data_IF_380759695280
#
_entry.id   IF_380759695280
#
_cell.length_a   1.000
_cell.length_b   1.000
_cell.length_c   1.000
_cell.angle_alpha   90.00
_cell.angle_beta   90.00
_cell.angle_gamma   90.00
#
_symmetry.space_group_name_H-M   'P 1'
#
loop_
_entity.id
_entity.type
_entity.pdbx_description
1 polymer ?
#
# COMPACT_ATOMS: atom_id res chain seq x y z
N UNK A 1 -31.23 -34.52 -35.08
CA UNK A 1 -30.12 -35.89 -34.92
C UNK A 1 -28.80 -34.75 -34.41
N UNK A 2 -28.66 -35.00 -33.17
CA UNK A 2 -26.93 -34.61 -32.58
C UNK A 2 -27.11 -33.53 -32.71
N UNK A 3 -26.33 -32.26 -31.57
CA UNK A 3 -25.27 -31.67 -31.53
C UNK A 3 -24.11 -32.25 -30.51
N UNK A 4 -22.85 -32.09 -31.39
CA UNK A 4 -21.76 -32.10 -30.29
C UNK A 4 -21.16 -31.27 -30.01
N UNK A 5 -21.31 -31.56 -28.48
CA UNK A 5 -19.84 -31.21 -27.31
C UNK A 5 -19.00 -29.40 -27.24
N UNK A 6 -19.47 -28.71 -26.32
CA UNK A 6 -18.95 -28.03 -25.79
C UNK A 6 -18.62 -28.50 -24.30
N UNK A 7 -17.52 -29.04 -23.83
CA UNK A 7 -17.50 -29.45 -22.64
C UNK A 7 -17.50 -28.14 -21.40
N UNK A 8 -18.39 -28.14 -20.56
CA UNK A 8 -18.40 -27.56 -19.24
C UNK A 8 -17.64 -28.50 -18.47
N UNK A 9 -16.63 -27.27 -18.11
CA UNK A 9 -15.64 -28.13 -16.94
C UNK A 9 -15.71 -27.67 -15.74
N UNK A 10 -17.30 -27.53 -15.33
CA UNK A 10 -17.40 -27.30 -14.15
C UNK A 10 -18.29 -28.60 -13.25
N UNK A 11 -16.87 -28.92 -13.03
CA UNK A 11 -17.39 -30.71 -12.13
C UNK A 11 -16.39 -31.10 -11.31
N UNK A 12 -15.75 -30.33 -10.42
CA UNK A 12 -16.64 -31.18 -8.99
C UNK A 12 -16.43 -29.76 -7.35
N UNK A 13 -17.18 -28.81 -7.50
CA UNK A 13 -17.14 -28.29 -6.32
C UNK A 13 -17.71 -29.13 -5.35
N UNK A 14 -17.56 -29.88 -4.70
CA UNK A 14 -17.93 -30.47 -3.39
C UNK A 14 -18.12 -29.44 -2.64
N UNK A 15 -19.60 -29.34 -2.33
CA UNK A 15 -20.23 -28.85 -1.27
C UNK A 15 -19.17 -29.78 -0.08
N UNK A 16 -18.40 -28.30 0.61
CA UNK A 16 -17.99 -28.70 1.90
C UNK A 16 -19.16 -28.77 3.21
N UNK A 17 -19.49 -29.52 4.19
CA UNK A 17 -20.18 -29.81 4.89
C UNK A 17 -19.50 -29.32 5.83
N UNK A 18 -20.44 -28.35 6.66
CA UNK A 18 -20.43 -27.34 7.81
C UNK A 18 -19.12 -27.58 9.02
N UNK A 19 -18.82 -29.00 9.00
CA UNK A 19 -18.35 -29.48 10.29
C UNK A 19 -16.94 -30.26 9.77
N UNK A 20 -16.76 -30.41 8.73
CA UNK A 20 -15.68 -31.96 8.63
C UNK A 20 -14.83 -30.95 6.93
N UNK A 21 -13.82 -30.92 7.09
CA UNK A 21 -12.24 -31.15 7.70
C UNK A 21 -10.93 -30.01 7.53
N UNK A 22 -10.88 -29.65 8.61
CA UNK A 22 -9.29 -29.07 8.47
C UNK A 22 -8.19 -29.50 8.53
N UNK A 23 -7.25 -29.38 7.23
CA UNK A 23 -6.02 -29.59 7.06
C UNK A 23 -5.10 -30.00 8.37
N UNK A 24 -4.43 -31.69 8.29
CA UNK A 24 -3.67 -31.60 9.42
C UNK A 24 -3.03 -30.55 10.42
N UNK A 25 -1.41 -29.75 8.73
CA UNK A 25 -0.80 -28.74 9.74
C UNK A 25 -1.73 -27.82 10.32
N UNK A 26 -2.86 -27.26 9.77
CA UNK A 26 -3.91 -26.05 10.51
C UNK A 26 -4.34 -26.52 12.23
N UNK A 27 -4.24 -28.03 12.06
CA UNK A 27 -5.09 -28.91 13.52
C UNK A 27 -3.87 -28.46 14.53
N UNK A 28 -2.65 -28.60 14.25
CA UNK A 28 -1.26 -28.24 15.19
C UNK A 28 -1.13 -27.13 16.12
N UNK A 29 -1.90 -26.58 16.59
CA UNK A 29 -2.29 -25.71 17.33
C UNK A 29 -1.81 -25.59 19.02
N UNK A 30 -0.57 -25.06 19.24
CA UNK A 30 -0.13 -25.17 20.89
C UNK A 30 -0.94 -23.91 21.29
N UNK A 31 -0.84 -25.05 23.10
CA UNK A 31 -1.52 -23.71 23.86
C UNK A 31 -0.78 -22.52 23.91
N UNK A 32 -1.88 -21.67 24.08
CA UNK A 32 -1.64 -20.67 24.33
C UNK A 32 -1.12 -19.69 22.52
N UNK A 33 -0.51 -19.92 21.87
CA UNK A 33 0.28 -19.38 20.76
C UNK A 33 -0.52 -19.90 19.69
N UNK A 34 -1.67 -20.90 19.46
CA UNK A 34 -2.20 -21.24 17.88
C UNK A 34 -1.04 -21.57 17.38
N UNK A 35 -1.45 -21.05 16.26
CA UNK A 35 -0.27 -20.99 14.68
C UNK A 35 0.51 -20.37 15.02
N UNK A 36 0.93 -19.13 15.69
CA UNK A 36 2.37 -18.19 15.77
C UNK A 36 3.47 -19.10 15.52
N UNK A 37 3.83 -20.36 15.93
CA UNK A 37 4.95 -20.81 15.55
C UNK A 37 4.98 -21.37 13.99
N UNK A 38 3.74 -21.50 13.56
CA UNK A 38 4.08 -21.63 11.75
C UNK A 38 4.65 -20.52 11.02
N UNK A 39 4.36 -19.29 11.43
CA UNK A 39 5.26 -18.17 10.90
C UNK A 39 6.07 -17.70 11.02
N UNK A 40 6.73 -17.10 10.13
CA UNK A 40 8.35 -16.75 10.12
C UNK A 40 8.58 -15.04 9.86
N UNK A 41 9.76 -14.87 9.36
CA UNK A 41 9.66 -13.38 9.30
C UNK A 41 8.96 -12.93 7.82
N UNK A 42 8.75 -13.45 7.37
CA UNK A 42 7.66 -13.57 5.92
C UNK A 42 6.51 -13.99 6.04
N UNK A 43 5.39 -13.66 6.97
CA UNK A 43 4.73 -14.26 6.77
C UNK A 43 3.31 -14.43 5.85
N UNK A 44 3.61 -13.69 5.03
CA UNK A 44 2.72 -13.22 4.08
C UNK A 44 2.70 -14.73 3.48
N UNK A 45 4.49 -14.84 3.39
CA UNK A 45 4.62 -16.20 1.90
C UNK A 45 4.16 -17.24 2.43
N UNK A 46 4.28 -17.28 4.03
CA UNK A 46 3.69 -18.62 4.25
C UNK A 46 2.17 -18.94 4.59
N UNK A 47 1.80 -17.97 4.43
CA UNK A 47 0.40 -18.39 4.38
C UNK A 47 -0.32 -18.01 2.96
N UNK A 48 0.53 -17.91 1.85
CA UNK A 48 0.10 -18.09 0.66
C UNK A 48 0.47 -19.35 0.22
N UNK A 49 1.39 -19.76 0.81
CA UNK A 49 1.98 -21.55 1.04
C UNK A 49 0.77 -22.36 1.58
N UNK A 50 0.45 -22.32 3.08
CA UNK A 50 -0.53 -23.07 3.29
C UNK A 50 -2.05 -22.42 2.54
N UNK A 51 -2.28 -21.21 1.56
CA UNK A 51 -3.62 -21.05 1.33
C UNK A 51 -4.02 -22.13 -0.41
N UNK A 52 -2.58 -22.17 -0.56
CA UNK A 52 -2.61 -23.32 -1.96
C UNK A 52 -2.76 -24.48 -1.49
N UNK A 53 -2.39 -24.96 -0.18
CA UNK A 53 -2.71 -26.28 0.59
C UNK A 53 -4.02 -26.34 0.52
N UNK A 54 -4.77 -25.51 1.55
CA UNK A 54 -5.91 -25.80 2.06
C UNK A 54 -7.06 -25.24 1.53
N UNK A 55 -7.30 -23.89 0.14
CA UNK A 55 -8.12 -23.49 -0.24
C UNK A 55 -7.48 -21.54 0.04
N UNK A 56 -8.37 -20.84 -0.60
CA UNK A 56 -8.25 -19.35 -0.49
C UNK A 56 -8.80 -18.97 0.87
N UNK A 57 -9.24 -19.19 1.78
CA UNK A 57 -10.22 -19.32 2.76
C UNK A 57 -9.79 -20.56 3.86
N UNK A 58 -9.06 -19.86 5.15
CA UNK A 58 -8.31 -20.43 6.06
C UNK A 58 -8.74 -19.96 7.52
N UNK A 59 -8.78 -20.66 8.80
CA UNK A 59 -8.87 -20.28 9.71
C UNK A 59 -7.76 -20.67 10.64
N UNK A 60 -6.98 -19.68 10.85
CA UNK A 60 -6.11 -20.03 12.05
C UNK A 60 -6.12 -18.98 13.58
N UNK A 61 -5.40 -19.54 14.42
CA UNK A 61 -5.49 -19.18 16.24
C UNK A 61 -4.38 -17.90 15.70
N UNK A 62 -4.01 -16.70 16.18
CA UNK A 62 -3.14 -16.31 16.29
C UNK A 62 -3.01 -15.99 17.84
N UNK A 63 -2.72 -16.53 18.75
CA UNK A 63 -2.32 -16.42 20.40
C UNK A 63 -3.60 -16.90 20.60
N UNK A 64 -4.09 -16.01 20.91
CA UNK A 64 -5.82 -15.94 21.71
C UNK A 64 -7.05 -15.37 20.43
N UNK A 65 -6.53 -15.10 19.82
CA UNK A 65 -6.89 -14.55 18.76
C UNK A 65 -7.47 -15.46 17.32
N UNK A 66 -9.10 -15.77 17.12
CA UNK A 66 -9.33 -16.32 16.16
C UNK A 66 -9.29 -15.72 14.59
N UNK A 67 -8.47 -15.73 13.65
CA UNK A 67 -8.02 -14.97 12.65
C UNK A 67 -8.03 -15.61 11.14
N UNK A 68 -9.04 -15.08 10.21
CA UNK A 68 -9.70 -15.56 9.13
C UNK A 68 -8.98 -15.36 7.92
N UNK A 69 -7.66 -15.81 7.46
CA UNK A 69 -6.73 -15.64 6.45
C UNK A 69 -7.82 -15.50 5.04
N UNK A 70 -7.80 -14.63 4.47
CA UNK A 70 -8.33 -14.60 2.66
C UNK A 70 -6.95 -14.59 1.67
N UNK A 71 -7.09 -15.54 0.58
CA UNK A 71 -6.24 -15.19 -0.47
C UNK A 71 -6.55 -14.85 -2.01
N UNK A 72 -7.34 -15.12 -2.00
CA UNK A 72 -8.59 -14.56 -3.23
C UNK A 72 -8.88 -13.24 -3.24
N UNK A 73 -9.02 -13.07 -5.00
CA UNK A 73 -9.82 -11.85 -5.44
C UNK A 73 -11.21 -11.76 -4.61
N UNK A 74 -12.10 -13.28 -5.32
CA UNK A 74 -13.51 -13.06 -5.05
C UNK A 74 -13.89 -13.04 -3.90
N UNK A 75 -13.04 -13.60 -2.42
CA UNK A 75 -13.10 -13.66 -1.36
C UNK A 75 -13.03 -11.51 -0.53
N UNK A 76 -12.05 -11.57 -0.93
CA UNK A 76 -11.47 -10.43 -0.73
C UNK A 76 -12.51 -9.30 -1.43
N UNK A 77 -13.59 -9.35 -2.46
CA UNK A 77 -14.55 -8.49 -2.84
C UNK A 77 -15.90 -8.75 -1.75
N UNK A 78 -15.96 -9.89 -1.49
CA UNK A 78 -17.42 -10.44 -0.23
C UNK A 78 -16.78 -9.51 1.18
N UNK A 79 -16.03 -9.77 1.36
CA UNK A 79 -15.43 -9.04 2.90
C UNK A 79 -15.08 -7.42 2.58
N UNK A 80 -14.80 -7.08 1.59
CA UNK A 80 -14.62 -5.61 1.33
C UNK A 80 -15.94 -4.78 0.82
N UNK A 81 -16.33 -5.01 0.24
CA UNK A 81 -17.83 -4.67 -1.07
C UNK A 81 -18.96 -5.42 -0.85
N UNK A 82 -19.05 -6.27 -0.58
CA UNK A 82 -20.37 -7.21 -0.43
C UNK A 82 -21.03 -6.85 1.07
N UNK A 83 -19.78 -7.07 2.31
CA UNK A 83 -20.16 -7.54 3.32
C UNK A 83 -19.48 -6.03 3.83
N UNK A 84 -19.10 -5.53 3.58
CA UNK A 84 -18.03 -4.16 3.84
C UNK A 84 -18.21 -3.33 5.44
N UNK A 85 -19.39 -3.36 5.67
CA UNK A 85 -19.88 -2.76 7.14
C UNK A 85 -19.55 -4.22 8.28
N UNK A 86 -19.77 -5.50 8.06
CA UNK A 86 -19.85 -6.22 8.81
C UNK A 86 -18.31 -6.60 9.76
N UNK A 87 -17.17 -6.14 8.01
CA UNK A 87 -15.81 -6.37 8.37
C UNK A 87 -15.16 -4.77 8.86
N UNK A 88 -16.16 -4.03 9.14
CA UNK A 88 -15.18 -2.50 8.58
C UNK A 88 -14.66 -2.18 10.28
N UNK A 89 -14.81 -2.91 11.00
CA UNK A 89 -13.72 -2.54 11.87
C UNK A 89 -12.44 -3.31 12.35
N UNK A 90 -11.36 -2.82 13.65
CA UNK A 90 -10.19 -3.33 13.70
C UNK A 90 -9.85 -3.81 15.08
N UNK A 91 -9.06 -4.92 14.89
CA UNK A 91 -8.70 -5.81 15.92
C UNK A 91 -7.65 -4.67 16.76
N UNK A 92 -8.73 -5.21 18.21
CA UNK A 92 -7.76 -3.84 19.48
C UNK A 92 -6.04 -4.31 19.29
N UNK A 93 -5.11 -3.64 19.98
CA UNK A 93 -3.99 -3.63 19.52
C UNK A 93 -3.18 -2.80 20.67
N UNK A 94 -2.80 -3.36 22.09
CA UNK A 94 -2.32 -2.70 23.26
C UNK A 94 -0.96 -1.49 22.43
N UNK A 95 -0.01 -1.84 21.21
CA UNK A 95 0.89 -0.91 20.65
C UNK A 95 0.23 -0.06 20.01
N UNK A 96 -0.55 -0.06 19.05
CA UNK A 96 -1.36 0.99 18.60
C UNK A 96 -2.12 1.46 19.26
N UNK A 97 -2.27 1.40 20.49
CA UNK A 97 -3.65 2.37 21.40
C UNK A 97 -2.53 3.19 22.42
N UNK A 98 -1.07 3.05 22.34
CA UNK A 98 0.07 3.29 23.04
C UNK A 98 0.83 4.54 22.31
N UNK A 99 0.46 3.81 20.96
CA UNK A 99 1.46 4.91 19.59
C UNK A 99 0.99 5.93 19.35
N UNK A 100 -0.96 5.17 19.11
CA UNK A 100 -1.59 6.50 17.99
C UNK A 100 -2.77 6.96 19.03
N UNK A 101 -2.42 7.21 20.63
CA UNK A 101 -3.11 8.02 21.12
C UNK A 101 -4.56 7.49 21.35
N UNK A 102 -4.54 6.09 21.75
CA UNK A 102 -5.80 5.48 22.01
C UNK A 102 -6.69 5.18 21.41
N UNK A 103 -5.60 4.59 19.64
CA UNK A 103 -6.49 4.27 17.96
C UNK A 103 -7.38 5.20 17.97
N UNK A 104 -7.01 7.33 18.17
CA UNK A 104 -7.64 8.29 17.54
C UNK A 104 -7.04 8.74 16.08
N UNK A 105 -6.64 7.70 15.67
CA UNK A 105 -6.07 7.70 14.14
C UNK A 105 -7.14 7.37 12.96
N UNK A 106 -6.83 7.31 11.72
CA UNK A 106 -8.30 6.99 11.07
C UNK A 106 -7.49 5.44 10.46
N UNK A 107 -6.27 4.81 10.96
CA UNK A 107 -5.69 3.38 10.65
C UNK A 107 -6.35 2.62 11.46
N UNK A 108 -6.55 2.35 12.52
CA UNK A 108 -6.64 1.59 13.87
C UNK A 108 -8.51 2.00 14.85
N UNK A 109 -8.40 2.99 14.69
CA UNK A 109 -9.78 3.59 15.20
C UNK A 109 -10.95 2.76 15.01
N UNK A 110 -11.69 2.06 15.92
CA UNK A 110 -12.76 1.55 16.17
C UNK A 110 -13.48 1.93 14.91
N UNK A 111 -14.59 1.02 14.07
CA UNK A 111 -15.52 1.30 13.26
C UNK A 111 -16.86 2.94 14.07
N UNK A 112 -16.87 3.51 13.51
CA UNK A 112 -18.36 4.54 14.33
C UNK A 112 -18.20 5.68 13.89
N UNK A 113 -18.75 6.54 14.42
CA UNK A 113 -19.17 7.59 14.21
C UNK A 113 -17.87 8.98 14.37
N UNK A 114 -17.56 8.70 15.44
CA UNK A 114 -15.65 9.14 15.53
C UNK A 114 -15.08 9.45 14.25
N UNK A 115 -14.69 7.38 14.02
CA UNK A 115 -14.16 7.56 12.99
C UNK A 115 -14.91 7.72 11.30
N UNK A 116 -15.73 7.73 11.21
CA UNK A 116 -16.66 7.93 9.99
C UNK A 116 -16.41 9.94 9.78
N UNK A 117 -15.80 10.31 10.78
CA UNK A 117 -15.85 12.05 10.89
C UNK A 117 -14.71 12.06 10.60
N UNK A 118 -13.23 11.87 10.91
CA UNK A 118 -12.12 11.60 10.94
C UNK A 118 -12.08 11.75 9.83
N UNK A 119 -12.18 9.67 9.34
CA UNK A 119 -11.82 9.88 8.38
C UNK A 119 -12.52 10.64 6.92
N UNK A 120 -13.77 10.98 7.04
CA UNK A 120 -14.15 12.49 6.18
C UNK A 120 -13.30 13.89 6.19
N UNK A 121 -13.00 14.29 7.04
CA UNK A 121 -11.70 15.13 7.39
C UNK A 121 -10.66 15.13 6.51
N UNK A 122 -9.91 13.81 7.28
CA UNK A 122 -9.00 13.34 5.99
C UNK A 122 -9.31 13.83 4.77
N UNK A 123 -10.07 12.76 4.15
CA UNK A 123 -10.62 13.01 2.39
C UNK A 123 -10.83 14.02 1.91
N UNK A 124 -11.79 14.93 2.42
CA UNK A 124 -11.93 16.15 2.43
C UNK A 124 -11.27 17.09 2.33
N UNK A 125 -10.66 17.75 3.37
CA UNK A 125 -9.98 18.78 3.77
C UNK A 125 -8.14 18.00 3.09
N UNK A 126 -7.57 17.06 3.51
CA UNK A 126 -6.20 17.01 3.36
C UNK A 126 -5.46 16.27 2.23
N UNK A 127 -6.74 15.18 1.43
CA UNK A 127 -6.15 14.44 0.78
C UNK A 127 -7.25 14.15 -0.98
N UNK A 128 -8.43 15.37 -0.67
CA UNK A 128 -8.85 15.89 -2.05
C UNK A 128 -8.14 15.90 -3.51
N UNK A 129 -8.62 15.66 -4.43
CA UNK A 129 -7.64 15.84 -5.25
C UNK A 129 -7.17 17.60 -4.97
N UNK A 130 -8.13 18.39 -5.28
CA UNK A 130 -7.28 19.53 -5.01
C UNK A 130 -6.58 20.39 -3.78
N UNK A 131 -6.42 19.48 -2.69
CA UNK A 131 -5.79 19.52 -1.98
C UNK A 131 -4.05 18.90 -2.62
N UNK A 132 -4.11 17.66 -3.04
CA UNK A 132 -3.12 17.11 -3.11
C UNK A 132 -2.29 17.85 -4.49
N UNK A 133 -3.57 18.17 -5.16
CA UNK A 133 -2.69 19.28 -6.17
C UNK A 133 -2.22 20.88 -5.83
N UNK A 134 -2.75 21.17 -4.56
CA UNK A 134 -1.94 22.40 -3.89
C UNK A 134 -0.63 22.09 -3.49
N UNK A 135 -0.29 20.68 -3.49
CA UNK A 135 1.41 20.30 -2.87
C UNK A 135 2.03 19.86 -3.76
N UNK A 136 2.08 20.09 -5.06
CA UNK A 136 2.54 20.06 -6.31
C UNK A 136 3.90 20.58 -6.61
N UNK A 137 3.93 21.85 -5.98
CA UNK A 137 5.30 22.94 -5.98
C UNK A 137 6.29 22.02 -5.00
N UNK A 138 5.98 21.84 -3.64
CA UNK A 138 5.95 21.35 -2.46
C UNK A 138 7.09 20.32 -3.37
N UNK A 139 5.82 19.13 -3.89
CA UNK A 139 6.62 17.42 -4.45
C UNK A 139 7.82 17.75 -5.53
N UNK A 140 7.89 18.87 -6.74
CA UNK A 140 8.92 18.97 -7.45
C UNK A 140 10.35 19.41 -6.67
N UNK A 141 10.08 20.54 -5.97
CA UNK A 141 10.95 20.99 -4.82
C UNK A 141 11.55 19.71 -4.06
N UNK A 142 10.91 19.05 -3.85
CA UNK A 142 11.71 18.09 -2.62
C UNK A 142 12.23 16.77 -3.58
N UNK A 143 11.26 16.12 -4.74
CA UNK A 143 12.07 15.40 -5.69
C UNK A 143 13.18 16.00 -6.48
N UNK A 144 13.32 17.53 -6.49
CA UNK A 144 14.25 17.85 -7.26
C UNK A 144 15.66 17.82 -6.17
N UNK A 145 15.61 18.16 -4.51
CA UNK A 145 16.27 17.84 -4.07
C UNK A 145 16.87 16.60 -3.88
N UNK A 146 16.32 15.29 -3.42
CA UNK A 146 16.31 14.30 -4.07
C UNK A 146 17.32 13.81 -4.74
N UNK A 147 16.76 14.05 -6.18
CA UNK A 147 17.82 13.82 -7.02
C UNK A 147 18.99 14.42 -7.16
N UNK A 148 19.20 16.06 -6.84
CA UNK A 148 20.46 16.45 -6.72
C UNK A 148 21.26 15.55 -5.59
N UNK A 149 20.67 15.55 -4.16
CA UNK A 149 21.29 14.66 -3.22
C UNK A 149 22.07 13.13 -4.28
N UNK A 150 21.18 12.40 -4.93
CA UNK A 150 21.54 11.39 -5.34
C UNK A 150 22.86 11.86 -6.38
N UNK A 151 22.59 12.49 -7.14
CA UNK A 151 24.16 13.13 -8.37
C UNK A 151 25.02 13.61 -7.76
N UNK A 152 24.65 14.49 -6.44
CA UNK A 152 26.19 14.80 -5.20
C UNK A 152 26.70 13.07 -5.06
N UNK A 153 26.31 11.69 -4.51
CA UNK A 153 26.19 11.07 -4.25
C UNK A 153 26.87 10.13 -5.41
N UNK A 154 26.17 10.08 -6.58
CA UNK A 154 26.95 9.34 -7.81
C UNK A 154 28.26 9.45 -8.12
N UNK A 155 29.01 11.03 -7.88
CA UNK A 155 30.00 11.81 -8.21
C UNK A 155 31.06 11.20 -6.78
N UNK A 156 30.89 10.14 -6.08
CA UNK A 156 32.13 9.74 -4.69
C UNK A 156 31.40 8.19 -4.20
N UNK A 157 32.95 8.26 -4.39
CA UNK A 157 33.30 6.32 -3.82
C UNK A 157 32.97 6.32 -2.26
N UNK A 158 32.12 6.74 -1.28
CA UNK A 158 31.97 6.63 -0.01
C UNK A 158 30.11 6.85 0.38
N UNK A 159 29.57 6.30 -0.48
CA UNK A 159 28.23 6.54 -0.76
C UNK A 159 27.17 6.64 0.49
N UNK A 160 28.03 5.22 1.59
CA UNK A 160 27.30 5.07 2.97
C UNK A 160 27.92 6.23 3.94
N UNK A 161 29.32 6.27 4.15
CA UNK A 161 29.66 7.65 5.02
C UNK A 161 28.76 8.98 4.66
N UNK A 162 28.66 9.65 3.02
CA UNK A 162 27.89 10.49 2.61
C UNK A 162 26.28 10.31 3.24
N UNK A 163 25.35 9.08 3.03
CA UNK A 163 24.11 9.10 3.19
C UNK A 163 24.03 9.21 5.08
N UNK A 164 25.32 8.96 6.19
CA UNK A 164 25.39 9.14 7.07
C UNK A 164 25.17 10.75 7.96
N UNK A 165 25.89 12.03 6.98
CA UNK A 165 26.59 12.93 7.42
C UNK A 165 25.31 13.43 6.66
N UNK A 166 24.74 13.01 5.82
CA UNK A 166 23.42 13.92 4.82
C UNK A 166 22.24 13.87 6.29
N UNK A 167 22.32 12.64 6.77
CA UNK A 167 21.15 12.10 7.91
C UNK A 167 21.18 13.27 8.98
N UNK A 168 22.48 13.12 9.39
CA UNK A 168 23.13 14.39 10.60
C UNK A 168 23.06 15.62 10.21
N UNK A 169 22.89 16.11 9.09
CA UNK A 169 22.73 17.37 8.81
C UNK A 169 21.66 17.49 8.66
N UNK A 170 20.40 16.53 7.98
CA UNK A 170 18.83 16.87 8.11
C UNK A 170 18.49 16.66 9.46
N UNK A 171 19.18 16.29 10.54
CA UNK A 171 18.30 16.00 11.64
C UNK A 171 18.93 17.42 12.29
N UNK A 172 20.19 17.75 12.33
CA UNK A 172 20.48 19.13 12.77
C UNK A 172 19.74 20.15 12.00
N UNK A 173 19.56 20.76 11.14
CA UNK A 173 18.50 21.23 10.46
C UNK A 173 17.21 20.98 11.19
N UNK A 174 16.64 20.09 11.38
CA UNK A 174 15.37 19.89 11.75
C UNK A 174 15.68 20.61 13.47
N UNK A 175 16.49 20.30 14.21
CA UNK A 175 17.19 20.98 15.56
C UNK A 175 16.90 22.47 15.62
N UNK A 176 17.40 22.77 14.38
CA UNK A 176 17.59 24.57 14.33
C UNK A 176 16.41 25.25 13.85
N UNK A 177 15.70 24.29 13.11
CA UNK A 177 14.71 25.23 13.05
C UNK A 177 13.45 25.10 14.15
N UNK A 178 13.61 24.41 14.99
CA UNK A 178 12.51 24.08 16.11
C UNK A 178 13.04 25.15 17.20
N UNK A 179 14.27 25.15 17.31
CA UNK A 179 14.86 26.21 18.35
C UNK A 179 14.61 27.59 18.03
N UNK A 180 14.97 27.72 16.69
CA UNK A 180 14.73 29.49 15.78
C UNK A 180 13.39 29.96 16.03
N UNK A 181 11.92 28.77 15.78
CA UNK A 181 10.32 28.86 16.13
C UNK A 181 10.08 29.50 17.28
N UNK A 182 10.90 29.20 18.24
CA UNK A 182 10.98 29.94 19.59
C UNK A 182 11.11 31.18 20.03
N UNK A 183 11.55 32.04 18.98
CA UNK A 183 12.15 33.53 18.62
C UNK A 183 11.45 34.42 18.19
N UNK A 184 10.54 34.47 16.96
CA UNK A 184 10.30 35.54 15.74
C UNK A 184 9.03 35.17 15.52
N UNK A 185 8.05 36.17 15.12
CA UNK A 185 6.67 36.21 14.94
C UNK A 185 6.97 36.45 13.21
N UNK A 186 5.54 36.00 12.77
CA UNK A 186 5.00 36.67 11.90
C UNK A 186 5.56 37.03 10.31
N UNK A 187 4.74 36.86 8.86
CA UNK A 187 5.18 37.04 7.83
C UNK A 187 6.26 35.73 7.13
N UNK A 188 4.96 35.06 7.08
CA UNK A 188 5.31 33.84 5.34
C UNK A 188 4.09 33.90 4.65
N UNK A 189 3.96 34.07 3.62
CA UNK A 189 2.88 33.80 2.53
C UNK A 189 2.03 32.06 3.12
N UNK A 190 1.61 31.99 3.86
CA UNK A 190 1.58 30.33 4.30
C UNK A 190 0.84 29.72 3.07
N UNK A 191 1.90 29.02 2.48
CA UNK A 191 1.16 27.61 1.94
C UNK A 191 0.71 26.49 2.83
N UNK A 192 -0.13 26.60 3.48
CA UNK A 192 -1.15 25.88 4.26
C UNK A 192 -0.99 24.50 4.25
N UNK A 193 -0.23 24.30 5.85
CA UNK A 193 0.02 23.17 5.82
C UNK A 193 -0.38 21.79 6.16
N UNK A 194 -0.58 20.76 6.22
CA UNK A 194 -1.56 19.76 7.01
C UNK A 194 -2.19 19.86 8.01
N UNK A 195 -1.06 20.84 9.10
CA UNK A 195 -1.12 21.09 10.59
C UNK A 195 -2.26 22.13 10.46
N UNK A 196 -1.88 23.11 9.57
CA UNK A 196 -2.83 24.53 9.73
C UNK A 196 -4.01 24.25 9.01
N UNK A 197 -3.85 23.14 8.47
CA UNK A 197 -5.66 22.72 8.09
C UNK A 197 -6.40 21.89 9.23
N UNK A 198 -5.57 20.64 9.82
CA UNK A 198 -5.69 19.97 10.97
C UNK A 198 -6.70 21.52 12.03
N UNK A 199 -5.56 22.12 12.54
CA UNK A 199 -6.18 23.60 13.57
C UNK A 199 -6.98 24.49 12.92
N UNK A 200 -7.39 24.66 11.76
CA UNK A 200 -8.45 25.61 10.47
C UNK A 200 -9.73 24.89 11.15
N UNK A 201 -9.91 23.17 11.33
CA UNK A 201 -10.95 22.68 11.29
C UNK A 201 -11.26 22.90 13.22
N UNK A 202 -13.19 23.40 13.44
CA UNK A 202 -13.72 23.50 14.63
C UNK A 202 -14.01 22.27 14.64
N UNK A 203 -14.03 21.70 16.54
CA UNK A 203 -13.89 20.85 16.65
C UNK A 203 -13.32 19.21 16.45
N UNK A 204 -12.36 20.02 16.43
CA UNK A 204 -11.32 18.27 16.27
C UNK A 204 -10.46 18.77 17.55
N UNK A 205 -10.29 17.34 18.81
CA UNK A 205 -9.43 17.51 19.52
C UNK A 205 -7.93 17.37 19.28
N UNK A 206 -7.11 17.92 20.42
CA UNK A 206 -5.87 18.30 19.85
C UNK A 206 -4.79 16.86 19.92
N UNK A 207 -6.15 15.85 20.85
CA UNK A 207 -5.21 14.61 20.58
C UNK A 207 -5.28 13.67 19.33
N UNK A 208 -6.58 14.14 18.48
CA UNK A 208 -6.80 13.65 17.41
C UNK A 208 -6.23 14.46 16.51
N UNK A 209 -5.60 15.01 16.64
CA UNK A 209 -5.03 16.33 15.32
C UNK A 209 -3.52 15.53 15.26
N UNK A 210 -2.88 15.34 16.53
CA UNK A 210 -1.27 14.40 16.64
C UNK A 210 -1.63 13.04 16.43
N UNK A 211 -2.52 12.46 16.37
CA UNK A 211 -3.08 10.98 15.66
C UNK A 211 -2.73 10.97 14.28
N UNK A 212 -3.27 11.35 14.10
CA UNK A 212 -3.96 12.10 12.32
C UNK A 212 -2.71 12.19 11.61
N UNK A 213 -1.91 13.33 12.14
CA UNK A 213 -0.27 13.62 11.72
C UNK A 213 0.56 12.29 11.60
N UNK A 214 0.74 11.77 12.49
CA UNK A 214 1.55 10.68 13.12
C UNK A 214 1.15 9.41 11.86
N UNK A 215 -0.20 9.08 12.00
CA UNK A 215 -0.68 8.30 11.64
C UNK A 215 -0.24 8.29 9.44
N UNK A 216 -0.58 9.10 9.19
CA UNK A 216 -0.14 9.86 7.67
C UNK A 216 1.01 10.08 7.69
N UNK A 217 1.72 10.95 8.53
CA UNK A 217 3.51 10.66 8.08
C UNK A 217 3.93 9.11 8.09
N UNK A 218 3.61 8.36 9.21
CA UNK A 218 4.11 6.82 9.10
C UNK A 218 3.88 5.87 8.39
N UNK A 219 2.60 6.13 7.63
CA UNK A 219 1.55 5.46 6.38
C UNK A 219 1.96 5.96 5.04
N UNK A 220 2.34 7.07 5.35
CA UNK A 220 2.45 7.68 3.67
C UNK A 220 4.58 7.36 3.37
N UNK A 221 5.30 7.52 4.28
CA UNK A 221 6.62 7.86 4.30
C UNK A 221 7.08 6.39 3.81
N UNK A 222 6.94 5.08 4.71
CA UNK A 222 7.19 3.93 4.52
C UNK A 222 7.18 3.31 3.23
N UNK A 223 5.62 3.10 2.87
CA UNK A 223 4.82 2.92 1.75
C UNK A 223 5.65 3.45 0.52
N UNK A 224 5.43 4.57 0.30
CA UNK A 224 6.11 5.52 -0.88
C UNK A 224 7.38 5.10 -1.03
N UNK A 225 8.57 4.81 -0.26
CA UNK A 225 9.61 4.65 -0.04
C UNK A 225 10.12 2.99 -0.74
N UNK A 226 9.08 2.30 -0.33
CA UNK A 226 8.97 0.95 -0.64
C UNK A 226 8.54 0.72 -1.89
N UNK A 227 7.26 1.38 -2.38
CA UNK A 227 7.37 1.45 -4.00
C UNK A 227 7.95 1.77 -4.95
N UNK A 228 9.03 2.95 -4.31
CA UNK A 228 9.93 3.54 -5.23
C UNK A 228 11.31 2.25 -5.52
N UNK A 229 11.77 1.67 -4.45
CA UNK A 229 12.68 0.57 -4.27
C UNK A 229 12.31 -0.73 -4.88
N UNK A 230 11.05 -1.39 -4.83
CA UNK A 230 10.85 -1.96 -5.49
C UNK A 230 11.21 -1.57 -6.90
N UNK A 231 10.30 -0.39 -8.09
CA UNK A 231 10.44 -0.21 -8.85
C UNK A 231 11.64 -0.24 -9.06
N UNK A 232 12.72 0.48 -8.69
CA UNK A 232 13.86 0.34 -9.31
C UNK A 232 14.57 -1.00 -8.99
N UNK A 233 14.62 -1.67 -8.35
CA UNK A 233 14.84 -2.98 -7.93
C UNK A 233 13.97 -3.95 -9.43
N UNK A 234 13.07 -3.80 -9.49
CA UNK A 234 12.51 -4.42 -10.77
C UNK A 234 13.11 -3.94 -12.02
N UNK A 235 13.24 -2.33 -12.19
CA UNK A 235 13.46 -2.28 -13.35
C UNK A 235 14.89 -2.35 -13.49
N UNK A 236 15.78 -2.24 -12.92
CA UNK A 236 17.22 -3.16 -13.00
C UNK A 236 17.97 -4.24 -13.11
N UNK A 237 16.67 -4.86 -12.29
CA UNK A 237 16.53 -6.83 -12.69
C UNK A 237 16.47 -6.59 -14.14
N UNK A 238 15.75 -5.81 -15.00
CA UNK A 238 15.07 -6.16 -16.09
C UNK A 238 15.23 -4.84 -17.12
N UNK A 239 16.80 -4.84 -17.57
CA UNK A 239 17.37 -3.90 -18.19
C UNK A 239 16.24 -2.99 -19.47
N UNK A 240 15.43 -4.39 -20.39
CA UNK A 240 14.46 -3.72 -21.69
C UNK A 240 13.87 -3.13 -20.47
N UNK A 241 13.12 -3.38 -19.86
CA UNK A 241 12.13 -2.51 -19.19
C UNK A 241 12.48 -1.25 -18.46
N UNK A 242 13.62 -0.88 -18.03
CA UNK A 242 14.23 -0.01 -18.03
C UNK A 242 14.27 1.27 -18.96
N UNK A 243 15.01 0.54 -19.77
CA UNK A 243 15.51 1.54 -21.10
C UNK A 243 14.03 1.52 -21.92
N UNK A 244 13.14 1.08 -21.80
CA UNK A 244 11.87 1.28 -22.56
C UNK A 244 11.33 2.41 -21.66
N UNK A 245 11.21 2.34 -20.41
CA UNK A 245 10.61 3.43 -19.68
C UNK A 245 11.07 4.92 -19.37
N UNK A 246 12.61 4.56 -19.60
CA UNK A 246 13.89 6.09 -20.01
C UNK A 246 13.04 6.22 -21.30
N UNK A 247 13.08 5.58 -22.35
CA UNK A 247 12.54 5.91 -23.62
C UNK A 247 11.45 6.95 -23.80
N UNK A 248 10.12 6.33 -23.01
CA UNK A 248 9.22 7.12 -22.63
C UNK A 248 9.29 8.11 -22.00
N UNK A 249 9.97 8.17 -21.13
CA UNK A 249 9.79 9.76 -20.11
C UNK A 249 10.54 10.89 -20.76
N UNK A 250 11.95 10.23 -21.72
CA UNK A 250 12.95 11.13 -21.95
C UNK A 250 12.57 11.96 -23.15
N UNK A 251 11.34 11.11 -24.28
CA UNK A 251 11.07 11.50 -25.16
C UNK A 251 9.90 12.64 -24.94
N UNK A 252 8.68 12.43 -23.75
CA UNK A 252 7.96 13.12 -23.36
C UNK A 252 8.47 14.62 -22.48
N UNK A 253 9.04 14.64 -21.77
CA UNK A 253 10.16 15.75 -20.92
C UNK A 253 10.59 16.25 -22.08
N UNK A 254 11.04 15.91 -23.04
CA UNK A 254 11.80 16.64 -24.05
C UNK A 254 10.81 17.89 -24.93
N UNK A 255 9.50 18.04 -24.58
CA UNK A 255 8.67 18.82 -24.98
C UNK A 255 8.47 19.75 -24.21
N UNK A 256 9.15 21.47 -25.17
CA UNK A 256 9.50 22.33 -24.69
C UNK A 256 7.92 22.96 -24.23
N UNK A 257 8.49 23.47 -22.60
CA UNK A 257 7.28 23.78 -21.53
C UNK A 257 6.61 22.99 -20.57
N UNK A 258 6.59 21.72 -20.83
CA UNK A 258 5.85 20.77 -20.11
C UNK A 258 6.72 20.85 -18.37
N UNK A 259 5.57 21.40 -17.88
CA UNK A 259 5.55 21.05 -16.68
C UNK A 259 5.76 19.51 -16.05
N UNK A 260 6.43 18.91 -15.03
CA UNK A 260 6.70 17.67 -15.31
C UNK A 260 5.46 16.74 -14.72
N UNK A 261 4.48 17.34 -13.46
CA UNK A 261 3.34 16.48 -13.34
C UNK A 261 2.51 16.42 -14.22
N UNK A 262 2.25 17.27 -14.91
CA UNK A 262 1.24 17.55 -16.15
C UNK A 262 1.26 16.72 -17.09
N UNK A 263 2.76 16.67 -17.62
CA UNK A 263 3.62 15.02 -18.48
C UNK A 263 3.23 14.21 -18.15
N UNK A 264 3.67 13.96 -16.79
CA UNK A 264 3.06 12.36 -16.44
C UNK A 264 1.69 12.20 -16.61
N UNK A 265 0.90 12.57 -17.00
CA UNK A 265 -1.13 12.13 -17.49
C UNK A 265 -0.44 11.44 -18.77
N UNK A 266 0.03 11.62 -19.16
CA UNK A 266 0.82 11.14 -20.66
C UNK A 266 1.61 9.99 -21.07
N UNK A 267 2.23 9.86 -19.39
CA UNK A 267 3.32 8.64 -19.10
C UNK A 267 2.46 7.20 -18.60
N UNK A 268 1.90 6.31 -19.87
CA UNK A 268 1.37 5.31 -19.78
C UNK A 268 2.15 4.40 -19.39
N UNK A 269 3.50 3.66 -19.79
CA UNK A 269 4.03 2.88 -19.51
C UNK A 269 4.73 3.26 -17.96
N UNK A 270 5.15 4.28 -17.93
CA UNK A 270 5.54 4.50 -16.13
C UNK A 270 4.28 3.81 -15.02
N UNK A 271 2.75 4.35 -15.61
CA UNK A 271 2.17 4.06 -14.70
C UNK A 271 1.47 2.76 -15.07
N UNK A 272 1.79 1.72 -16.21
CA UNK A 272 2.12 0.50 -16.23
C UNK A 272 3.18 -0.36 -14.95
N UNK A 273 4.37 0.26 -15.01
CA UNK A 273 4.97 -0.25 -14.76
C UNK A 273 5.35 -0.17 -12.82
N UNK A 274 4.21 1.03 -12.23
CA UNK A 274 4.09 1.10 -10.90
C UNK A 274 2.70 0.19 -10.70
N UNK A 275 1.79 0.28 -11.42
CA UNK A 275 0.78 -0.91 -11.11
C UNK A 275 1.74 -2.23 -11.01
N UNK A 276 2.53 -2.85 -11.47
CA UNK A 276 2.93 -4.02 -11.77
C UNK A 276 3.77 -4.12 -10.59
N UNK A 277 4.65 -2.66 -10.43
CA UNK A 277 5.25 -2.92 -8.58
C UNK A 277 4.10 -2.88 -7.35
N UNK A 278 3.12 -2.55 -7.78
CA UNK A 278 1.92 -2.34 -6.95
C UNK A 278 1.78 -3.89 -6.55
N UNK A 279 1.65 -4.57 -7.95
CA UNK A 279 1.08 -5.90 -7.90
C UNK A 279 1.49 -7.00 -7.11
N UNK A 280 3.09 -7.17 -7.42
CA UNK A 280 4.04 -8.05 -6.88
C UNK A 280 4.87 -7.32 -5.79
N UNK A 281 4.83 -6.15 -5.54
CA UNK A 281 5.63 -5.63 -4.08
C UNK A 281 4.74 -4.67 -3.55
N UNK A 282 3.22 -4.93 -3.21
CA UNK A 282 2.08 -4.59 -2.20
C UNK A 282 3.35 -4.06 -0.69
N UNK A 283 2.91 -2.85 -0.21
CA UNK A 283 3.96 -2.13 0.58
C UNK A 283 3.51 -2.51 2.32
N UNK A 284 2.18 -2.79 2.20
CA UNK A 284 1.61 -3.97 3.02
C UNK A 284 0.85 -5.23 2.56
N UNK A 285 1.63 -5.83 2.20
CA UNK A 285 1.47 -7.60 1.89
C UNK A 285 0.23 -8.24 2.60
N UNK A 286 -0.18 -8.02 3.75
CA UNK A 286 -1.16 -8.61 4.43
C UNK A 286 -2.55 -7.73 5.07
N UNK A 287 -2.28 -6.29 3.84
CA UNK A 287 -3.02 -5.08 4.54
C UNK A 287 -3.08 -4.85 5.57
N UNK A 288 -3.82 -3.96 6.76
CA UNK A 288 -4.33 -3.49 7.85
C UNK A 288 -5.26 -4.82 8.43
N UNK A 289 -5.40 -5.32 9.38
CA UNK A 289 -6.27 -6.54 9.63
C UNK A 289 -7.70 -5.80 10.07
N UNK A 290 -8.79 -6.62 9.22
CA UNK A 290 -10.11 -6.17 9.82
C UNK A 290 -10.42 -6.49 10.70
N UNK A 291 -12.05 -6.57 11.21
CA UNK A 291 -12.27 -7.30 12.50
C UNK A 291 -13.91 -7.82 12.11
N UNK A 292 -14.73 -9.03 12.48
CA UNK A 292 -16.13 -8.75 11.92
C UNK A 292 -16.89 -8.12 13.28
N UNK A 293 -17.25 -7.63 12.81
CA UNK A 293 -18.59 -7.00 14.28
C UNK A 293 -19.58 -7.49 14.58
N UNK A 294 -20.15 -8.48 13.19
CA UNK A 294 -21.68 -9.66 13.91
C UNK A 294 -21.15 -11.24 13.11
N UNK A 295 -21.74 -12.00 13.82
CA UNK A 295 -22.12 -13.38 12.87
C UNK A 295 -21.94 -13.24 11.88
N UNK A 296 -21.75 -13.93 10.47
CA UNK A 296 -21.70 -13.53 8.95
C UNK A 296 -21.28 -14.70 8.49
N UNK A 297 -21.97 -15.13 7.41
CA UNK A 297 -21.87 -15.95 6.43
C UNK A 297 -20.47 -15.38 5.39
N UNK A 298 -19.92 -16.20 4.86
CA UNK A 298 -19.10 -15.36 3.77
C UNK A 298 -18.53 -17.15 3.03
N UNK A 299 -18.69 -16.73 2.19
CA UNK A 299 -18.49 -18.33 0.72
C UNK A 299 -19.24 -19.43 1.48
N UNK A 300 -20.01 -19.53 2.18
CA UNK A 300 -20.69 -20.16 2.78
C UNK A 300 -20.36 -21.13 4.15
N UNK A 301 -19.12 -19.91 4.62
CA UNK A 301 -18.32 -20.44 5.97
C UNK A 301 -19.03 -19.36 7.11
N UNK A 302 -19.28 -19.60 8.44
CA UNK A 302 -19.43 -19.23 9.18
C UNK A 302 -18.48 -18.22 10.06
N UNK A 303 -18.90 -17.15 9.87
CA UNK A 303 -17.72 -16.15 10.32
C UNK A 303 -18.37 -15.52 11.97
N UNK A 304 -17.59 -15.65 13.00
CA UNK A 304 -17.93 -15.24 14.02
C UNK A 304 -17.66 -13.48 14.33
N UNK A 305 -18.78 -12.99 15.04
CA UNK A 305 -18.02 -11.69 15.76
C UNK A 305 -16.62 -11.80 16.46
N UNK A 306 -15.96 -10.63 16.39
CA UNK A 306 -14.65 -10.49 16.48
C UNK A 306 -13.66 -11.47 16.20
N UNK A 307 -14.41 -12.03 14.85
CA UNK A 307 -13.14 -12.57 14.40
C UNK A 307 -11.93 -11.36 13.43
N UNK A 308 -10.43 -11.59 13.79
CA UNK A 308 -9.80 -11.08 13.00
C UNK A 308 -9.73 -11.39 11.59
N UNK A 309 -9.50 -10.72 10.41
CA UNK A 309 -9.34 -10.54 9.00
C UNK A 309 -8.37 -10.20 8.60
N UNK A 310 -7.91 -11.18 7.61
CA UNK A 310 -5.88 -10.93 7.36
C UNK A 310 -6.48 -11.15 5.90
N UNK A 311 -6.37 -10.08 5.02
CA UNK A 311 -6.34 -10.49 3.47
C UNK A 311 -4.75 -9.98 2.81
N UNK A 312 -4.26 -11.42 2.40
CA UNK A 312 -3.06 -11.44 1.48
C UNK A 312 -3.57 -10.89 0.67
N UNK A 313 -2.97 -9.63 0.03
CA UNK A 313 -2.90 -9.26 -1.29
C UNK A 313 -1.64 -9.46 -2.11
N UNK A 314 -0.38 -9.53 -1.46
CA UNK A 314 0.55 -10.40 -1.74
C UNK A 314 0.26 -11.64 -2.41
N UNK A 315 -0.47 -12.75 -2.08
CA UNK A 315 -0.75 -14.17 -2.84
C UNK A 315 -1.85 -13.30 -3.79
N UNK A 316 -2.90 -12.57 -3.33
CA UNK A 316 -4.03 -12.07 -4.44
C UNK A 316 -3.01 -11.86 -5.81
N UNK A 317 -2.21 -10.72 -5.88
CA UNK A 317 -1.56 -9.95 -6.68
C UNK A 317 -0.56 -11.12 -7.24
N UNK A 318 -0.45 -12.51 -6.97
CA UNK A 318 0.31 -13.85 -7.54
C UNK A 318 -0.40 -14.91 -7.67
N UNK A 319 -1.93 -14.49 -8.09
CA UNK A 319 -2.82 -15.86 -8.01
C UNK A 319 -2.87 -16.17 -9.39
N UNK A 320 -2.52 -17.25 -10.27
CA UNK A 320 -2.63 -17.70 -11.39
C UNK A 320 -3.94 -18.05 -11.87
N UNK A 321 -4.87 -17.75 -11.41
CA UNK A 321 -6.40 -17.60 -11.83
C UNK A 321 -6.16 -16.25 -12.05
N UNK A 322 -6.02 -14.97 -11.50
CA UNK A 322 -6.22 -13.72 -11.77
C UNK A 322 -5.32 -13.31 -12.61
N UNK A 323 -4.05 -13.82 -12.85
CA UNK A 323 -2.54 -13.06 -13.95
C UNK A 323 -1.99 -14.15 -14.42
N UNK A 324 -1.97 -14.01 -15.46
CA UNK A 324 -1.41 -14.64 -16.33
C UNK A 324 0.46 -14.32 -16.18
N UNK A 325 1.35 -15.36 -16.05
CA UNK A 325 2.79 -15.62 -16.21
C UNK A 325 3.02 -14.25 -13.80
N UNK A 326 2.25 -14.99 -13.30
CA UNK A 326 1.59 -14.06 -11.85
C UNK A 326 2.78 -13.87 -11.02
N UNK A 327 4.03 -14.47 -11.62
CA UNK A 327 5.28 -14.07 -10.78
C UNK A 327 6.62 -12.98 -11.72
N UNK A 328 6.00 -12.99 -12.54
CA UNK A 328 6.54 -12.37 -13.67
C UNK A 328 6.44 -10.71 -13.94
N UNK A 329 7.60 -10.27 -13.79
CA UNK A 329 7.25 -8.27 -13.88
C UNK A 329 6.83 -8.12 -15.17
N UNK A 330 5.84 -7.92 -15.49
CA UNK A 330 5.39 -7.85 -16.81
C UNK A 330 4.43 -5.99 -17.05
N UNK A 331 5.03 -5.08 -17.35
CA UNK A 331 4.08 -4.27 -17.60
C UNK A 331 2.85 -3.69 -18.34
N UNK A 332 3.50 -4.49 -19.54
CA UNK A 332 2.54 -4.96 -20.73
C UNK A 332 1.24 -5.33 -20.56
N UNK A 333 0.93 -5.46 -19.40
CA UNK A 333 -0.43 -6.38 -19.10
C UNK A 333 -1.04 -5.26 -18.49
N UNK A 334 -0.60 -3.86 -18.49
CA UNK A 334 -1.69 -2.39 -18.03
C UNK A 334 -1.66 -2.17 -19.10
N UNK A 335 -1.59 -2.33 -20.17
CA UNK A 335 -1.53 -1.20 -21.05
C UNK A 335 -2.74 -1.52 -21.66
N UNK A 336 -3.59 -2.20 -21.73
CA UNK A 336 -4.83 -2.23 -22.78
C UNK A 336 -5.85 -2.20 -21.51
N UNK A 337 -5.49 -2.75 -20.30
CA UNK A 337 -6.32 -3.22 -18.59
C UNK A 337 -7.04 -2.29 -18.42
N UNK A 338 -8.22 -2.39 -17.96
CA UNK A 338 -9.25 -1.19 -17.05
C UNK A 338 -8.85 -1.48 -15.83
N UNK A 339 -7.86 -2.44 -15.37
CA UNK A 339 -7.40 -3.06 -13.62
C UNK A 339 -7.21 -2.04 -13.21
N UNK A 340 -7.38 -1.48 -11.91
CA UNK A 340 -6.57 0.05 -11.34
C UNK A 340 -6.57 -0.49 -9.81
N UNK A 341 -6.28 0.00 -8.91
CA UNK A 341 -6.45 -0.23 -7.62
C UNK A 341 -7.44 0.74 -7.49
N UNK A 342 -8.31 1.65 -7.72
CA UNK A 342 -9.15 2.34 -7.02
C UNK A 342 -10.07 1.57 -6.20
N UNK A 343 -10.04 0.45 -5.34
CA UNK A 343 -11.02 -0.39 -4.82
C UNK A 343 -12.21 -1.14 -5.95
N UNK A 344 -11.91 -1.56 -7.24
CA UNK A 344 -13.33 -1.87 -7.67
C UNK A 344 -12.74 -3.44 -8.30
N UNK A 345 -11.40 -3.60 -8.74
CA UNK A 345 -10.99 -4.53 -9.11
C UNK A 345 -9.83 -5.62 -7.79
N UNK A 346 -10.55 -6.61 -7.78
CA UNK A 346 -10.34 -6.96 -6.24
C UNK A 346 -8.75 -7.78 -6.66
N UNK A 347 -8.19 -7.94 -7.73
CA UNK A 347 -7.21 -8.84 -8.26
C UNK A 347 -6.01 -7.71 -8.21
N UNK A 348 -5.97 -6.80 -7.82
CA UNK A 348 -5.46 -5.19 -7.67
C UNK A 348 -5.73 -4.76 -6.13
N UNK A 349 -5.57 -4.93 -5.19
CA UNK A 349 -5.82 -4.03 -4.15
C UNK A 349 -4.54 -3.91 -2.87
N UNK A 350 -3.44 -3.33 -3.59
CA UNK A 350 -2.69 -2.60 -2.65
C UNK A 350 -2.89 -1.68 -1.72
N UNK A 351 -3.86 -0.80 -2.07
CA UNK A 351 -4.72 0.06 -1.00
C UNK A 351 -5.76 -0.85 -0.41
N UNK A 352 -6.07 -1.85 -0.28
CA UNK A 352 -7.25 -2.34 0.29
C UNK A 352 -8.78 -1.59 -0.77
N UNK A 353 -9.60 -2.09 -0.02
CA UNK A 353 -11.00 -1.18 -0.52
C UNK A 353 -11.78 -1.46 0.19
N UNK A 354 -13.37 -0.01 0.10
CA UNK A 354 -14.57 -0.40 0.84
C UNK A 354 -14.25 0.65 1.73
N UNK A 355 -15.28 0.71 2.66
CA UNK A 355 -14.48 1.56 3.77
C UNK A 355 -13.61 2.09 4.16
N UNK A 356 -13.01 0.83 4.23
CA UNK A 356 -11.43 1.15 4.84
C UNK A 356 -9.98 1.40 3.68
N UNK A 357 -10.32 1.82 2.60
CA UNK A 357 -9.98 1.51 1.51
C UNK A 357 -8.63 2.98 2.16
N UNK A 358 -7.34 2.46 1.39
CA UNK A 358 -6.35 3.84 1.80
C UNK A 358 -6.99 5.09 1.63
N UNK A 359 -6.97 6.25 2.20
CA UNK A 359 -7.57 7.76 2.25
C UNK A 359 -6.14 8.66 1.37
N UNK A 360 -4.95 8.05 1.34
CA UNK A 360 -4.02 8.50 0.85
C UNK A 360 -4.03 8.44 -0.82
N UNK A 361 -4.27 7.31 -1.14
CA UNK A 361 -4.35 6.95 -2.93
C UNK A 361 -3.57 7.80 -3.75
N UNK A 362 -4.63 8.84 -3.70
CA UNK A 362 -4.18 10.07 -4.83
C UNK A 362 -2.58 10.40 -4.47
N UNK A 363 -2.33 10.62 -2.67
CA UNK A 363 -1.31 11.76 -2.64
C UNK A 363 -0.10 10.58 -2.88
N UNK A 364 0.03 9.45 -2.66
CA UNK A 364 1.14 8.67 -2.73
C UNK A 364 1.13 8.25 -4.42
N UNK A 365 0.60 8.21 -5.19
CA UNK A 365 0.46 7.73 -6.67
C UNK A 365 0.88 9.31 -7.64
N UNK A 366 0.75 10.18 -6.81
CA UNK A 366 1.51 11.62 -7.11
C UNK A 366 3.01 11.80 -7.11
N UNK A 367 3.47 11.01 -5.55
CA UNK A 367 4.44 10.73 -5.45
C UNK A 367 5.52 9.99 -6.07
N UNK A 368 4.66 8.99 -6.06
CA UNK A 368 5.69 8.02 -6.69
C UNK A 368 5.53 8.20 -8.26
N UNK A 369 4.61 8.70 -8.85
CA UNK A 369 4.58 8.80 -10.50
C UNK A 369 5.61 9.80 -10.73
N UNK A 370 5.73 10.77 -9.91
CA UNK A 370 6.64 12.32 -10.14
C UNK A 370 8.18 11.72 -9.57
N UNK A 371 8.25 11.24 -8.32
CA UNK A 371 9.65 10.50 -7.84
C UNK A 371 10.51 9.53 -9.16
N UNK A 372 9.90 8.68 -9.42
CA UNK A 372 10.03 7.29 -10.29
C UNK A 372 10.49 7.86 -12.09
N UNK A 373 9.42 9.30 -12.25
CA UNK A 373 9.74 10.02 -13.68
C UNK A 373 11.49 10.86 -13.39
N UNK A 374 11.61 11.57 -12.35
CA UNK A 374 12.49 12.48 -12.43
C UNK A 374 14.04 11.95 -12.45
N UNK A 375 13.54 10.44 -11.57
CA UNK A 375 14.61 9.38 -11.07
C UNK A 375 15.39 8.42 -12.35
N UNK A 376 14.29 8.15 -13.07
CA UNK A 376 14.67 7.26 -14.56
C UNK A 376 15.52 8.16 -16.05
N UNK A 377 14.61 9.68 -16.00
CA UNK A 377 15.19 10.61 -16.72
C UNK A 377 16.49 11.15 -16.55
N UNK A 378 16.88 11.08 -15.08
CA UNK A 378 17.87 12.39 -15.17
C UNK A 378 19.30 11.38 -14.88
N UNK A 379 19.22 9.98 -14.44
CA UNK A 379 20.23 8.97 -14.84
C UNK A 379 19.96 7.97 -15.33
N UNK A 380 21.39 6.94 -16.24
CA UNK A 380 21.54 5.93 -16.57
C UNK A 380 21.65 4.76 -15.32
N UNK A 381 21.21 3.86 -14.75
CA UNK A 381 21.46 2.71 -14.01
C UNK A 381 21.69 1.89 -14.22
N UNK A 382 22.81 1.22 -13.06
CA UNK A 382 23.68 -0.26 -13.38
C UNK A 382 23.61 -0.63 -11.88
N UNK A 383 23.64 -2.30 -12.24
CA UNK A 383 24.27 -2.70 -10.69
C UNK A 383 25.28 -2.81 -10.53
N UNK A 384 25.87 -2.52 -9.48
CA UNK A 384 27.58 -2.41 -8.82
C UNK A 384 27.64 -3.36 -9.36
N UNK A 385 29.37 -3.26 -9.55
CA UNK A 385 30.34 -4.06 -10.12
C UNK A 385 29.85 -5.03 -12.02
N UNK A 386 29.30 -4.27 -12.12
CA UNK A 386 28.43 -4.86 -14.26
C UNK A 386 27.75 -5.65 -13.44
N UNK A 387 27.50 -6.29 -12.47
CA UNK A 387 26.26 -7.38 -12.66
C UNK A 387 25.19 -7.15 -13.82
N UNK A 388 24.61 -8.72 -14.04
CA UNK A 388 23.39 -8.83 -14.86
C UNK A 388 22.44 -9.07 -13.62
N UNK A 389 21.15 -8.42 -14.11
CA UNK A 389 20.03 -8.45 -12.75
C UNK A 389 19.05 -9.81 -12.84
#
# INVERSE_FOLDING_TARGET
>A
RSPSHFSSGYSTLRRLKPTETYHPLLQLKLPIFGNLHQLNLYPHRVLRTLSQLHGPIMMIQLGSMPTLIISSASVASEIMSTRDLAFSNRPFSSISAKLLYNCRDVAMAPYGDYWRRVKNTCVLHLLSNKRVQSFRNVREEETTYMVEKIKECSQSSLLVEKVACQTDEFLEGVVEEHLKKGASDENQQEETSFVDILLSIQDIERVTIKAVILDMFAAGADATYTVLEWAMTELLRHPHLMSKLQTEVRAILSTEGAETEDAIEHMHYLKAVIKETLRLHPPVPLLLSRESTQDVKVMGYDIRAGTQVITNAWAIGRDPISWDRAEELSPERFRESSIDFKGRNFQLIPFGAGRRGCPGVQFAVSVVELALAKIVHTFNWELPGGEEG
#
